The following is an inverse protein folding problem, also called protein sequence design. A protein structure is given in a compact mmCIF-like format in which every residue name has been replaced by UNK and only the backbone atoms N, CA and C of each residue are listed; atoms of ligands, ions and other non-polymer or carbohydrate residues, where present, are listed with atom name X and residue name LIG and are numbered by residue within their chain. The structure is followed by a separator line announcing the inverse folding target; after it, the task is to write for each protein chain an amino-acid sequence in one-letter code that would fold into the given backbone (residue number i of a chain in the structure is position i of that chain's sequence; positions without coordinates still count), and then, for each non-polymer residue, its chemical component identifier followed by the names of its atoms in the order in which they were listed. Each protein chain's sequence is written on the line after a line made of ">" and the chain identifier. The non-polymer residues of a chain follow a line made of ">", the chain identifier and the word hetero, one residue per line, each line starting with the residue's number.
data_IF_403070971187
#
_entry.id   IF_403070971187
#
_cell.length_a   1.000
_cell.length_b   1.000
_cell.length_c   1.000
_cell.angle_alpha   90.00
_cell.angle_beta   90.00
_cell.angle_gamma   90.00
#
_symmetry.space_group_name_H-M   'P 1'
#
loop_
_entity.id
_entity.type
_entity.pdbx_description
1 polymer ?
#
# COMPACT_ATOMS: atom_id res chain seq x y z
N UNK A 1 21.59 -1.54 -43.18
CA UNK A 1 22.04 -2.51 -41.93
C UNK A 1 20.85 -2.94 -40.70
N UNK A 2 20.87 -3.87 -40.90
CA UNK A 2 19.87 -5.05 -40.00
C UNK A 2 19.92 -4.65 -38.74
N UNK A 3 19.50 -4.54 -37.88
CA UNK A 3 19.76 -4.04 -36.28
C UNK A 3 18.66 -5.72 -36.06
N UNK A 4 19.61 -6.64 -35.36
CA UNK A 4 19.49 -7.87 -34.74
C UNK A 4 19.10 -7.31 -33.27
N UNK A 5 18.20 -7.71 -32.91
CA UNK A 5 17.49 -8.18 -31.46
C UNK A 5 18.12 -9.10 -31.34
N UNK A 6 18.83 -9.41 -29.95
CA UNK A 6 19.79 -10.88 -29.65
C UNK A 6 18.48 -11.99 -29.29
N UNK A 7 18.70 -12.73 -29.31
CA UNK A 7 18.40 -14.12 -29.14
C UNK A 7 17.54 -14.32 -27.88
N UNK A 8 16.15 -14.06 -27.31
CA UNK A 8 15.25 -14.57 -26.09
C UNK A 8 15.54 -15.86 -25.50
N UNK A 9 16.21 -17.00 -26.45
CA UNK A 9 16.61 -18.24 -25.69
C UNK A 9 17.57 -17.94 -24.56
N UNK A 10 18.84 -17.04 -24.93
CA UNK A 10 19.93 -17.00 -24.32
C UNK A 10 19.54 -16.35 -22.64
N UNK A 11 18.72 -15.75 -22.80
CA UNK A 11 18.35 -14.46 -21.76
C UNK A 11 17.53 -15.53 -21.10
N UNK A 12 16.45 -16.59 -21.13
CA UNK A 12 15.76 -17.53 -20.48
C UNK A 12 16.65 -19.00 -19.84
N UNK A 13 17.55 -19.32 -20.76
CA UNK A 13 18.77 -20.20 -20.44
C UNK A 13 19.25 -19.39 -18.61
N UNK A 14 19.45 -18.38 -18.79
CA UNK A 14 20.14 -17.46 -17.70
C UNK A 14 19.33 -17.50 -17.06
N UNK A 15 18.39 -17.06 -17.01
CA UNK A 15 17.13 -17.05 -15.49
C UNK A 15 16.66 -18.04 -15.29
N UNK A 16 16.51 -19.39 -15.92
CA UNK A 16 16.56 -20.83 -15.48
C UNK A 16 17.45 -21.34 -14.05
N UNK A 17 19.12 -20.72 -14.98
CA UNK A 17 20.30 -21.22 -14.05
C UNK A 17 20.43 -20.35 -12.73
N UNK A 18 19.95 -19.28 -13.27
CA UNK A 18 19.70 -18.44 -11.78
C UNK A 18 18.77 -18.89 -10.51
N UNK A 19 17.50 -19.43 -11.34
CA UNK A 19 16.58 -19.55 -10.06
C UNK A 19 16.77 -20.81 -9.66
N UNK A 20 17.50 -22.19 -10.56
CA UNK A 20 17.78 -23.10 -9.72
C UNK A 20 19.19 -22.65 -8.64
N UNK A 21 19.54 -21.84 -8.58
CA UNK A 21 21.12 -21.65 -7.81
C UNK A 21 20.31 -20.60 -6.52
N UNK A 22 19.22 -20.07 -6.49
CA UNK A 22 18.75 -18.71 -5.68
C UNK A 22 18.93 -18.89 -4.51
N UNK A 23 18.94 -19.96 -3.86
CA UNK A 23 19.32 -20.81 -2.34
C UNK A 23 20.75 -20.28 -1.99
N UNK A 24 21.58 -20.76 -3.38
CA UNK A 24 23.01 -20.70 -2.59
C UNK A 24 23.42 -19.21 -2.81
N UNK A 25 22.52 -18.31 -3.54
CA UNK A 25 23.68 -17.07 -3.36
C UNK A 25 23.67 -16.09 -2.52
N UNK A 26 24.65 -15.85 -2.29
CA UNK A 26 25.00 -14.77 -1.28
C UNK A 26 23.73 -13.59 -1.16
N UNK A 27 23.19 -13.57 -0.53
CA UNK A 27 22.02 -12.34 0.21
C UNK A 27 22.85 -11.23 -0.08
N UNK A 28 23.84 -10.50 0.24
CA UNK A 28 24.35 -9.06 -0.73
C UNK A 28 24.03 -9.00 -2.19
N UNK A 29 23.70 -10.00 -3.02
CA UNK A 29 23.73 -9.91 -4.16
C UNK A 29 22.50 -9.75 -4.41
N UNK A 30 21.26 -10.29 -3.92
CA UNK A 30 19.68 -10.32 -3.84
C UNK A 30 19.06 -9.02 -4.12
N UNK A 31 19.17 -8.08 -3.26
CA UNK A 31 19.03 -6.71 -3.57
C UNK A 31 19.17 -5.72 -5.67
N UNK A 32 20.54 -6.31 -5.85
CA UNK A 32 21.04 -5.56 -6.77
C UNK A 32 20.45 -6.23 -8.34
N UNK A 33 20.80 -7.57 -7.66
CA UNK A 33 19.82 -8.51 -8.66
C UNK A 33 18.41 -8.47 -9.03
N UNK A 34 17.53 -7.94 -7.76
CA UNK A 34 16.05 -7.71 -7.36
C UNK A 34 15.53 -6.59 -8.67
N UNK A 35 16.82 -5.45 -8.38
CA UNK A 35 16.56 -4.00 -9.22
C UNK A 35 16.88 -4.88 -10.64
N UNK A 36 17.95 -4.88 -11.31
CA UNK A 36 17.68 -5.37 -12.54
C UNK A 36 16.55 -6.17 -13.34
N UNK A 37 16.40 -7.33 -12.29
CA UNK A 37 14.69 -8.45 -12.71
C UNK A 37 13.75 -7.72 -12.61
N UNK A 38 13.17 -6.65 -11.66
CA UNK A 38 12.50 -5.82 -12.44
C UNK A 38 12.57 -4.80 -13.20
N UNK A 39 13.35 -3.69 -13.59
CA UNK A 39 14.16 -3.42 -14.78
C UNK A 39 13.64 -3.83 -15.96
N UNK A 40 14.27 -5.15 -16.21
CA UNK A 40 14.17 -5.82 -17.45
C UNK A 40 13.03 -6.72 -17.59
N UNK A 41 11.86 -6.86 -16.36
CA UNK A 41 10.73 -7.35 -16.29
C UNK A 41 10.92 -9.07 -16.77
N UNK A 42 11.65 -9.44 -15.49
CA UNK A 42 12.39 -11.14 -15.75
C UNK A 42 10.73 -11.37 -14.62
N UNK A 43 9.95 -11.77 -14.68
CA UNK A 43 8.79 -11.91 -13.92
C UNK A 43 9.09 -13.16 -13.11
N UNK A 44 9.47 -14.47 -14.17
CA UNK A 44 9.45 -15.80 -13.86
C UNK A 44 10.82 -15.27 -12.10
N UNK A 45 11.87 -14.94 -12.81
CA UNK A 45 12.85 -14.33 -11.82
C UNK A 45 12.37 -13.65 -10.59
N UNK A 46 11.48 -12.72 -10.73
CA UNK A 46 10.99 -11.80 -10.19
C UNK A 46 10.26 -12.48 -8.62
N UNK A 47 9.29 -13.31 -8.98
CA UNK A 47 8.63 -14.67 -8.67
C UNK A 47 9.25 -15.70 -7.84
N UNK A 48 10.37 -15.97 -8.04
CA UNK A 48 10.87 -16.50 -7.28
C UNK A 48 11.62 -15.94 -6.38
N UNK A 49 12.25 -15.03 -6.72
CA UNK A 49 13.27 -14.11 -5.78
C UNK A 49 12.44 -13.48 -5.06
N UNK A 50 11.03 -12.75 -4.99
CA UNK A 50 10.09 -12.72 -4.29
C UNK A 50 10.01 -14.01 -3.10
N UNK A 51 9.43 -15.16 -3.29
CA UNK A 51 9.30 -16.00 -2.60
C UNK A 51 10.75 -16.92 -1.74
N UNK A 52 11.81 -16.37 -2.39
CA UNK A 52 13.00 -16.94 -1.58
C UNK A 52 13.26 -15.42 -0.61
N UNK A 53 12.86 -14.62 -0.73
CA UNK A 53 12.81 -13.08 -0.29
C UNK A 53 14.10 -13.48 1.35
N UNK A 54 15.46 -13.20 1.33
CA UNK A 54 16.19 -13.52 2.19
C UNK A 54 15.93 -12.11 3.58
N UNK A 55 15.56 -11.20 3.23
CA UNK A 55 15.63 -9.93 4.64
C UNK A 55 13.98 -10.18 4.76
N UNK A 56 14.09 -9.61 6.17
CA UNK A 56 12.49 -9.45 6.53
C UNK A 56 11.73 -8.29 5.85
N UNK A 57 11.68 -7.45 5.25
CA UNK A 57 11.22 -6.59 4.37
C UNK A 57 11.82 -6.36 2.75
N UNK A 58 10.55 -6.58 2.21
CA UNK A 58 10.60 -6.15 0.80
C UNK A 58 10.24 -4.69 0.68
N UNK A 59 11.25 -3.96 0.08
CA UNK A 59 10.63 -2.19 0.19
C UNK A 59 10.17 -2.02 -1.53
N UNK A 60 9.34 -2.97 -1.92
CA UNK A 60 9.32 -2.14 -3.52
C UNK A 60 8.66 -0.87 -4.21
N UNK A 61 7.89 -0.58 -3.26
CA UNK A 61 7.27 1.26 -3.48
C UNK A 61 8.39 2.03 -4.35
N UNK A 62 9.80 1.98 -3.87
CA UNK A 62 10.77 2.84 -4.89
C UNK A 62 10.89 2.73 -6.23
N UNK A 63 10.73 1.06 -7.01
CA UNK A 63 10.79 0.54 -8.04
C UNK A 63 9.55 0.52 -8.91
N UNK A 64 7.88 0.42 -8.35
CA UNK A 64 7.25 0.81 -8.74
C UNK A 64 6.30 2.26 -8.83
N UNK A 65 7.08 3.55 -9.02
CA UNK A 65 6.63 4.02 -9.41
C UNK A 65 5.94 4.63 -10.23
N UNK A 66 6.38 3.74 -11.95
CA UNK A 66 5.62 3.69 -13.25
C UNK A 66 5.34 1.84 -12.45
N UNK A 67 3.96 1.89 -11.90
CA UNK A 67 3.29 0.37 -12.04
C UNK A 67 3.32 -0.17 -13.43
N UNK A 68 4.55 -1.44 -13.89
CA UNK A 68 3.85 -2.27 -14.77
C UNK A 68 3.00 -3.73 -14.20
N UNK A 69 1.65 -4.31 -15.25
CA UNK A 69 0.54 -4.41 -14.40
C UNK A 69 1.86 -6.32 -14.15
N UNK A 70 2.71 -6.65 -15.40
CA UNK A 70 3.29 -8.46 -15.39
C UNK A 70 4.18 -8.04 -13.99
N UNK A 71 4.75 -7.11 -14.13
CA UNK A 71 5.71 -7.13 -13.31
C UNK A 71 5.31 -7.08 -11.32
N UNK A 72 3.99 -5.80 -11.22
CA UNK A 72 2.98 -6.38 -9.70
C UNK A 72 2.61 -7.79 -9.94
N UNK A 73 1.85 -8.31 -10.85
CA UNK A 73 1.33 -9.64 -11.03
C UNK A 73 2.65 -10.81 -10.70
N UNK A 74 3.48 -10.84 -10.63
CA UNK A 74 4.78 -11.30 -10.95
C UNK A 74 5.35 -11.13 -9.09
N UNK A 75 5.38 -9.85 -8.75
CA UNK A 75 5.45 -9.62 -6.81
C UNK A 75 4.14 -10.50 -6.38
N UNK A 76 3.29 -10.41 -6.33
CA UNK A 76 2.40 -11.03 -6.17
C UNK A 76 2.25 -12.40 -5.96
N UNK A 77 2.53 -12.93 -7.47
CA UNK A 77 2.37 -14.05 -7.06
C UNK A 77 3.51 -15.07 -6.90
N UNK A 78 4.52 -14.03 -6.27
CA UNK A 78 5.92 -14.69 -5.37
C UNK A 78 5.28 -14.97 -3.72
N UNK A 79 4.16 -13.87 -3.82
CA UNK A 79 4.07 -14.25 -2.47
C UNK A 79 2.93 -15.00 -2.15
N UNK A 80 2.13 -15.00 -3.13
CA UNK A 80 1.03 -16.42 -3.17
C UNK A 80 1.77 -17.81 -3.48
N UNK A 81 3.41 -18.02 -3.82
CA UNK A 81 3.95 -18.57 -3.65
C UNK A 81 4.59 -19.75 -2.40
N UNK A 82 4.91 -18.56 -1.95
CA UNK A 82 5.35 -18.72 -0.40
C UNK A 82 4.70 -18.85 0.65
N UNK A 83 2.99 -18.89 0.46
CA UNK A 83 2.09 -19.11 0.89
C UNK A 83 1.93 -20.49 1.03
N UNK A 84 1.39 -21.02 -0.42
CA UNK A 84 0.91 -21.98 -0.63
C UNK A 84 2.31 -23.28 -0.90
N UNK A 85 3.40 -22.86 -0.14
CA UNK A 85 4.40 -23.47 0.65
C UNK A 85 4.91 -24.43 -0.69
N UNK A 86 4.28 -24.07 -2.07
CA UNK A 86 5.43 -24.75 -3.04
C UNK A 86 6.81 -24.86 -3.17
N UNK A 87 7.25 -24.16 -2.60
CA UNK A 87 8.72 -23.79 -2.74
C UNK A 87 8.75 -23.18 -1.02
N UNK A 88 9.74 -23.66 -0.57
CA UNK A 88 10.18 -23.46 0.74
C UNK A 88 11.92 -22.73 0.68
N UNK A 89 12.33 -21.96 0.65
CA UNK A 89 13.33 -21.63 0.36
C UNK A 89 14.38 -21.59 1.90
N UNK A 90 14.58 -22.45 2.06
CA UNK A 90 15.26 -22.35 3.57
C UNK A 90 16.05 -21.09 4.47
N UNK A 91 16.05 -20.05 2.94
CA UNK A 91 16.52 -19.25 3.58
C UNK A 91 15.83 -17.84 3.52
N UNK A 92 14.38 -18.17 3.22
CA UNK A 92 13.26 -17.36 2.85
C UNK A 92 12.84 -16.03 4.32
N UNK A 93 12.98 -15.39 4.62
CA UNK A 93 12.75 -14.47 5.77
C UNK A 93 11.64 -13.74 5.79
N UNK A 94 11.24 -12.89 4.59
CA UNK A 94 10.36 -12.23 4.20
C UNK A 94 9.20 -12.02 5.41
N UNK A 95 8.39 -10.64 6.09
CA UNK A 95 7.69 -10.81 6.76
C UNK A 95 6.89 -9.62 6.46
N UNK A 96 7.60 -8.25 5.50
CA UNK A 96 6.56 -7.22 5.53
C UNK A 96 6.87 -7.16 3.70
N UNK A 97 6.06 -7.01 3.15
CA UNK A 97 5.83 -6.14 1.72
C UNK A 97 5.57 -4.90 1.92
N UNK A 98 6.36 -3.49 1.63
CA UNK A 98 6.37 -2.35 2.42
C UNK A 98 6.33 -2.00 0.27
N UNK A 99 4.70 -1.75 -0.22
CA UNK A 99 4.96 -1.26 -1.36
C UNK A 99 4.71 0.88 -1.42
N UNK A 100 4.83 0.95 -0.05
CA UNK A 100 5.02 2.74 0.09
C UNK A 100 6.01 3.17 -0.93
N UNK A 101 5.71 4.42 -1.78
CA UNK A 101 6.83 4.72 -2.28
C UNK A 101 7.86 5.61 -1.67
N UNK A 102 8.28 5.51 -0.59
CA UNK A 102 9.35 6.16 0.58
C UNK A 102 10.69 5.73 0.07
N UNK A 103 11.67 6.56 0.28
CA UNK A 103 13.18 6.05 0.54
C UNK A 103 13.39 5.44 1.03
N UNK A 104 14.16 4.28 0.76
CA UNK A 104 14.60 3.24 1.10
C UNK A 104 16.46 3.12 1.37
N UNK A 105 17.12 3.08 2.20
CA UNK A 105 18.42 3.01 2.16
C UNK A 105 18.81 1.47 1.94
N UNK A 106 17.94 0.40 2.13
CA UNK A 106 18.01 -0.58 1.21
C UNK A 106 18.54 -0.48 -0.05
N UNK A 107 18.13 0.15 -1.05
CA UNK A 107 18.07 -0.15 -1.81
C UNK A 107 19.54 0.78 -2.87
N UNK A 108 20.61 0.98 -1.60
CA UNK A 108 21.18 1.94 -1.70
C UNK A 108 23.10 1.22 -1.35
N UNK A 109 23.07 -0.09 -1.37
CA UNK A 109 24.05 -0.39 -0.71
C UNK A 109 24.74 -0.97 -2.00
N UNK A 110 25.71 -0.67 -2.27
CA UNK A 110 26.54 -0.98 -3.48
C UNK A 110 27.56 -2.05 -3.08
N UNK A 111 27.51 -2.85 -3.83
CA UNK A 111 28.50 -3.84 -3.95
C UNK A 111 29.93 -3.54 -3.75
N UNK A 112 30.36 -2.49 -3.13
CA UNK A 112 31.96 -1.71 -3.51
C UNK A 112 32.35 -2.79 -2.52
N UNK A 113 32.98 -3.89 -3.28
CA UNK A 113 33.92 -4.77 -2.90
C UNK A 113 35.61 -4.03 -2.51
N UNK A 114 36.26 -3.37 -1.91
CA UNK A 114 37.01 -2.32 -1.46
C UNK A 114 37.43 -1.34 -1.35
N UNK A 115 37.14 -0.51 -0.01
CA UNK A 115 38.59 -0.23 0.42
C UNK A 115 38.31 0.55 1.68
N UNK A 116 39.49 0.71 2.50
CA UNK A 116 39.11 1.04 3.88
C UNK A 116 38.51 2.13 4.42
N UNK A 117 38.33 1.71 5.87
CA UNK A 117 38.51 3.02 6.86
C UNK A 117 37.35 3.97 6.54
N UNK A 118 36.43 4.18 6.99
CA UNK A 118 35.07 4.64 7.19
C UNK A 118 34.21 5.12 8.05
N UNK A 119 34.64 4.95 9.40
CA UNK A 119 33.74 5.25 11.03
C UNK A 119 32.48 5.30 10.57
N UNK A 120 31.49 4.64 10.76
CA UNK A 120 30.01 4.92 10.34
C UNK A 120 29.44 5.69 11.56
N UNK A 121 29.20 6.77 11.20
CA UNK A 121 28.41 7.83 12.13
C UNK A 121 26.94 6.76 12.65
N UNK A 122 26.86 6.11 13.37
CA UNK A 122 26.01 5.61 13.80
C UNK A 122 24.45 6.37 14.00
N UNK A 123 23.88 6.49 12.65
CA UNK A 123 22.74 6.84 12.43
C UNK A 123 21.53 6.24 12.90
N UNK A 124 21.23 6.17 14.41
CA UNK A 124 19.59 5.66 15.04
C UNK A 124 19.66 4.42 14.65
N UNK A 125 19.74 2.96 14.68
CA UNK A 125 19.71 1.55 14.48
C UNK A 125 18.78 1.38 15.71
N UNK A 126 18.79 2.29 16.77
CA UNK A 126 18.11 2.27 18.10
C UNK A 126 16.38 2.55 17.97
N UNK A 127 15.87 2.74 16.39
CA UNK A 127 14.20 3.30 16.50
C UNK A 127 13.77 2.26 15.64
N UNK A 128 14.56 0.93 15.36
CA UNK A 128 13.59 -0.26 14.75
C UNK A 128 13.92 -1.42 15.44
N UNK A 129 14.34 -1.92 16.64
CA UNK A 129 14.03 -2.97 17.61
C UNK A 129 13.23 -2.88 18.56
N UNK A 130 11.85 -2.18 18.46
CA UNK A 130 10.81 -2.72 19.35
C UNK A 130 11.15 -4.18 19.49
N UNK A 131 11.49 -5.18 20.44
CA UNK A 131 11.66 -6.40 20.56
C UNK A 131 10.15 -6.71 20.39
N UNK A 132 9.67 -7.62 19.54
CA UNK A 132 8.78 -7.64 19.31
C UNK A 132 7.95 -9.10 20.43
N UNK A 133 6.75 -9.01 21.04
CA UNK A 133 7.01 -9.94 21.73
C UNK A 133 6.83 -11.87 21.25
N UNK A 134 7.24 -12.43 22.25
CA UNK A 134 7.65 -13.84 22.32
C UNK A 134 6.67 -14.71 22.25
N UNK A 135 5.35 -14.06 21.27
CA UNK A 135 3.80 -14.81 20.61
C UNK A 135 3.82 -14.52 19.01
N UNK A 136 5.07 -14.29 18.76
CA UNK A 136 4.77 -14.25 17.18
C UNK A 136 4.93 -15.83 16.58
N UNK A 137 4.43 -16.32 16.72
CA UNK A 137 4.43 -17.74 15.95
C UNK A 137 4.05 -18.31 15.47
N UNK A 138 2.72 -17.42 14.96
CA UNK A 138 1.28 -17.00 13.70
C UNK A 138 1.76 -15.76 12.87
N UNK A 139 3.07 -15.10 12.43
CA UNK A 139 2.42 -13.73 12.16
C UNK A 139 2.24 -13.98 9.99
N UNK A 140 1.38 -13.65 9.87
CA UNK A 140 1.01 -13.23 8.46
C UNK A 140 1.70 -12.49 8.22
N UNK A 141 2.20 -12.92 6.61
CA UNK A 141 3.14 -11.54 6.17
C UNK A 141 2.18 -10.38 5.86
N UNK A 142 2.97 -9.27 6.46
CA UNK A 142 2.19 -7.98 6.60
C UNK A 142 2.48 -7.11 5.23
N UNK A 143 1.70 -6.92 4.66
CA UNK A 143 1.24 -5.94 3.22
C UNK A 143 0.82 -4.51 3.68
N UNK A 144 2.16 -3.75 3.65
CA UNK A 144 1.94 -1.99 3.61
C UNK A 144 1.70 -1.46 2.40
N UNK A 145 0.64 -0.46 2.45
CA UNK A 145 0.69 -0.13 1.11
C UNK A 145 -0.32 1.65 1.17
N UNK A 146 0.09 2.75 -0.10
CA UNK A 146 -0.27 3.83 0.18
C UNK A 146 -1.47 3.81 -1.13
N UNK A 147 -2.65 4.27 -0.82
CA UNK A 147 -4.15 3.91 -1.78
C UNK A 147 -4.50 4.96 -1.81
N UNK A 148 -4.34 5.23 -3.69
CA UNK A 148 -5.24 6.14 -3.93
C UNK A 148 -6.26 5.47 -4.68
N UNK A 149 -7.64 5.56 -5.00
CA UNK A 149 -8.85 5.45 -5.32
C UNK A 149 -9.37 6.23 -5.85
N UNK A 150 -10.02 6.07 -7.26
CA UNK A 150 -9.94 7.42 -8.27
C UNK A 150 -10.81 6.20 -9.38
N UNK A 151 -11.90 6.99 -9.93
CA UNK A 151 -12.77 6.47 -10.68
C UNK A 151 -12.23 6.10 -11.79
N UNK A 152 -10.75 6.73 -12.19
CA UNK A 152 -9.84 6.17 -13.10
C UNK A 152 -9.20 5.14 -12.48
N UNK A 153 -10.06 3.86 -11.83
CA UNK A 153 -8.77 2.52 -11.35
C UNK A 153 -8.11 2.30 -12.57
N UNK A 154 -7.17 1.91 -12.29
CA UNK A 154 -6.28 1.56 -13.42
C UNK A 154 -6.01 -0.15 -12.93
N UNK A 155 -5.56 -0.59 -14.02
CA UNK A 155 -5.67 -2.15 -14.09
C UNK A 155 -4.71 -2.96 -12.86
N UNK A 156 -3.93 -2.20 -12.95
CA UNK A 156 -3.07 -2.60 -11.65
C UNK A 156 -3.58 -2.49 -10.33
N UNK A 157 -4.25 -1.40 -9.99
CA UNK A 157 -5.36 -0.97 -8.82
C UNK A 157 -6.40 -1.96 -8.79
N UNK A 158 -6.58 -2.14 -9.89
CA UNK A 158 -7.70 -2.92 -9.86
C UNK A 158 -7.84 -4.94 -9.60
N UNK A 159 -6.11 -5.43 -10.38
CA UNK A 159 -5.52 -6.43 -10.03
C UNK A 159 -5.21 -6.76 -8.17
N UNK A 160 -4.58 -5.78 -7.87
CA UNK A 160 -4.18 -5.91 -6.60
C UNK A 160 -5.09 -5.77 -5.36
N UNK A 161 -6.33 -5.37 -5.86
CA UNK A 161 -7.25 -5.06 -4.59
C UNK A 161 -8.42 -6.33 -4.88
N UNK A 162 -8.44 -7.05 -5.98
CA UNK A 162 -8.60 -8.32 -6.33
C UNK A 162 -7.92 -9.58 -5.73
N UNK A 163 -6.99 -9.25 -5.76
CA UNK A 163 -6.11 -10.19 -5.33
C UNK A 163 -5.81 -9.80 -3.97
N UNK A 164 -5.74 -9.33 -3.16
CA UNK A 164 -5.96 -8.36 -1.78
C UNK A 164 -7.06 -9.25 -1.36
N UNK A 165 -8.25 -9.05 -1.64
CA UNK A 165 -9.82 -9.76 -1.26
C UNK A 165 -9.62 -11.21 -1.67
N UNK A 166 -8.67 -12.17 -2.07
CA UNK A 166 -9.22 -13.51 -2.34
C UNK A 166 -7.78 -13.70 -1.00
N UNK A 167 -7.25 -13.14 -0.28
CA UNK A 167 -6.03 -13.72 1.09
C UNK A 167 -6.35 -12.72 2.05
N UNK A 168 -8.16 -12.49 2.31
CA UNK A 168 -7.96 -11.97 3.67
C UNK A 168 -8.31 -13.47 4.47
N UNK A 169 -7.52 -13.43 5.47
CA UNK A 169 -7.08 -14.46 6.66
C UNK A 169 -5.97 -14.96 6.02
N UNK A 170 -5.19 -14.83 5.45
CA UNK A 170 -3.65 -15.11 5.09
C UNK A 170 -3.17 -14.31 4.89
N UNK A 171 -2.82 -12.89 5.09
CA UNK A 171 -2.40 -12.32 4.58
C UNK A 171 -2.75 -11.30 6.06
N UNK A 172 -2.05 -9.75 6.32
CA UNK A 172 -2.40 -8.86 7.03
C UNK A 172 -2.21 -7.55 5.94
N UNK A 173 -3.19 -6.60 6.17
CA UNK A 173 -3.14 -5.90 4.98
C UNK A 173 -3.13 -4.07 6.10
N UNK A 174 -2.06 -3.36 5.85
CA UNK A 174 -2.39 -1.68 6.24
C UNK A 174 -2.25 -0.66 5.25
N UNK A 175 -3.03 -0.02 5.18
CA UNK A 175 -3.47 1.04 4.40
C UNK A 175 -2.67 2.35 4.62
N UNK A 176 -1.10 3.23 5.13
CA UNK A 176 -1.10 3.68 5.85
C UNK A 176 -1.75 5.25 5.38
N UNK A 177 -1.79 5.64 3.68
CA UNK A 177 -1.96 6.80 3.40
C UNK A 177 -3.53 6.38 2.52
N UNK A 178 -4.59 7.21 2.29
CA UNK A 178 -4.84 6.77 1.84
C UNK A 178 -6.04 7.86 0.89
N UNK A 179 -6.09 7.87 -0.90
CA UNK A 179 -6.81 8.87 -0.95
C UNK A 179 -7.98 8.35 -1.96
N UNK A 180 -8.86 9.23 -1.89
CA UNK A 180 -10.25 8.89 -2.31
C UNK A 180 -10.95 10.00 -3.01
N UNK A 181 -10.83 9.33 -4.77
CA UNK A 181 -11.21 10.90 -5.68
C UNK A 181 -12.46 10.15 -6.78
N UNK A 182 -13.36 10.33 -6.13
CA UNK A 182 -14.95 9.84 -6.72
C UNK A 182 -14.93 8.38 -7.22
N UNK A 183 -14.29 7.67 -6.27
CA UNK A 183 -14.88 6.36 -6.53
C UNK A 183 -16.20 5.39 -6.79
N UNK A 184 -16.43 4.52 -7.32
CA UNK A 184 -18.02 3.54 -7.15
C UNK A 184 -17.77 3.41 -5.74
N UNK A 185 -19.43 2.77 -5.31
CA UNK A 185 -19.52 3.19 -4.25
C UNK A 185 -19.04 1.23 -3.57
N UNK A 186 -19.62 0.37 -4.55
CA UNK A 186 -18.86 -0.73 -4.67
C UNK A 186 -17.53 -0.98 -3.93
N UNK A 187 -16.09 -0.36 -5.08
CA UNK A 187 -15.21 -0.37 -4.70
C UNK A 187 -14.60 0.23 -3.10
N UNK A 188 -15.54 0.87 -2.95
CA UNK A 188 -15.11 1.86 -1.14
C UNK A 188 -15.19 0.25 -0.10
N UNK A 189 -16.53 -0.55 -0.38
CA UNK A 189 -16.93 -1.48 0.35
C UNK A 189 -15.44 -2.33 0.56
N UNK A 190 -15.33 -2.74 -0.74
CA UNK A 190 -14.40 -4.13 -1.36
C UNK A 190 -12.39 -3.49 -0.51
N UNK A 191 -12.84 -2.06 -0.44
CA UNK A 191 -11.37 -1.18 0.28
C UNK A 191 -11.55 -2.01 1.70
N UNK A 192 -12.53 -1.52 2.34
CA UNK A 192 -12.79 -1.83 4.03
C UNK A 192 -12.77 -2.97 4.20
N UNK A 193 -13.20 -4.09 3.18
CA UNK A 193 -13.53 -4.64 3.62
C UNK A 193 -11.85 -5.94 3.78
N UNK A 194 -11.03 -5.43 2.76
CA UNK A 194 -9.36 -5.71 3.08
C UNK A 194 -8.72 -4.79 4.00
N UNK A 195 -8.94 -3.56 4.02
CA UNK A 195 -8.18 -2.94 5.09
C UNK A 195 -8.83 -2.45 5.65
N UNK A 196 -8.13 -2.65 7.26
CA UNK A 196 -8.86 -1.93 8.85
C UNK A 196 -8.43 -0.88 8.47
N UNK A 197 -9.42 0.57 8.52
CA UNK A 197 -9.04 1.24 8.81
C UNK A 197 -8.67 2.25 10.11
N UNK A 198 -8.68 1.44 11.19
CA UNK A 198 -7.61 1.71 12.28
C UNK A 198 -6.16 2.02 12.04
N UNK A 199 -6.21 1.74 10.75
CA UNK A 199 -4.65 1.68 10.34
C UNK A 199 -3.85 3.30 9.46
N UNK A 200 -5.23 3.80 9.08
CA UNK A 200 -5.25 5.09 7.86
C UNK A 200 -4.57 6.01 9.31
N UNK A 201 -3.31 6.78 8.44
CA UNK A 201 -3.01 7.72 9.12
C UNK A 201 -3.18 9.02 8.69
N UNK A 202 -3.46 8.94 7.56
CA UNK A 202 -3.74 10.37 6.49
C UNK A 202 -4.56 10.15 5.21
N UNK A 203 -5.63 10.95 5.09
CA UNK A 203 -7.06 10.82 4.87
C UNK A 203 -6.76 11.93 3.69
N UNK A 204 -7.17 11.80 2.31
CA UNK A 204 -7.25 12.86 1.40
C UNK A 204 -8.76 12.56 0.92
N UNK A 205 -9.95 13.27 1.22
CA UNK A 205 -11.23 13.34 0.14
C UNK A 205 -11.28 14.11 -0.31
N UNK A 206 -11.41 13.67 -1.53
CA UNK A 206 -11.65 14.69 -2.58
C UNK A 206 -12.81 14.31 -3.92
N UNK A 207 -14.29 14.50 -3.26
CA UNK A 207 -15.35 13.99 -4.21
C UNK A 207 -16.38 14.63 -4.79
N UNK A 208 -17.37 14.57 -5.48
CA UNK A 208 -18.77 14.97 -5.62
C UNK A 208 -19.73 14.27 -5.34
N UNK A 209 -19.69 13.49 -3.75
CA UNK A 209 -20.53 12.80 -3.51
C UNK A 209 -21.55 13.97 -2.86
N UNK A 210 -22.62 13.38 -2.79
CA UNK A 210 -23.81 13.91 -2.46
C UNK A 210 -23.78 13.62 -0.23
N UNK A 211 -24.43 14.64 0.40
CA UNK A 211 -24.42 14.44 1.76
C UNK A 211 -24.71 13.49 1.86
N UNK A 212 -25.99 12.26 1.72
CA UNK A 212 -25.98 11.22 1.87
C UNK A 212 -25.01 9.93 1.57
N UNK A 213 -23.99 9.95 0.97
CA UNK A 213 -23.16 9.59 0.64
C UNK A 213 -22.03 9.65 1.18
N UNK A 214 -21.99 10.99 1.82
CA UNK A 214 -20.92 11.52 2.64
C UNK A 214 -21.36 10.69 4.22
N UNK A 215 -22.58 10.43 4.16
CA UNK A 215 -23.58 10.46 5.77
C UNK A 215 -23.01 8.43 5.82
N UNK A 216 -22.88 8.15 4.17
CA UNK A 216 -23.17 6.36 4.59
C UNK A 216 -21.32 6.46 4.72
N UNK A 217 -20.67 6.85 3.72
CA UNK A 217 -19.08 6.64 4.36
C UNK A 217 -18.54 6.94 5.77
N UNK A 218 -19.69 8.06 6.65
CA UNK A 218 -18.62 8.42 8.11
C UNK A 218 -18.64 7.64 9.06
N UNK A 219 -19.47 6.19 8.36
CA UNK A 219 -18.92 4.83 9.52
C UNK A 219 -17.68 4.61 9.21
N UNK A 220 -17.28 4.56 7.96
CA UNK A 220 -15.82 3.89 8.06
C UNK A 220 -14.71 4.99 8.04
N UNK A 221 -15.28 6.40 7.90
CA UNK A 221 -14.29 7.77 8.45
C UNK A 221 -14.23 7.55 10.22
N UNK A 222 -15.21 7.62 11.13
CA UNK A 222 -14.86 7.18 12.49
C UNK A 222 -14.30 5.85 13.00
N UNK A 223 -14.07 5.23 11.89
CA UNK A 223 -13.18 3.82 12.20
C UNK A 223 -11.59 4.15 12.11
N UNK A 224 -11.21 5.20 11.59
CA UNK A 224 -9.77 5.99 11.42
C UNK A 224 -9.34 6.53 12.88
N UNK A 225 -9.37 5.43 13.64
CA UNK A 225 -8.78 5.91 15.18
C UNK A 225 -7.77 6.52 15.03
N UNK A 226 -6.52 6.38 14.52
CA UNK A 226 -5.01 6.52 14.67
C UNK A 226 -5.21 7.79 13.21
N UNK A 227 -5.94 8.32 12.80
CA UNK A 227 -5.89 9.33 11.59
C UNK A 227 -5.30 10.90 12.33
N UNK A 228 -4.43 11.17 11.76
CA UNK A 228 -3.62 12.49 12.14
C UNK A 228 -3.25 13.15 11.20
N UNK A 229 -4.07 13.37 9.74
CA UNK A 229 -4.25 14.13 9.05
C UNK A 229 -5.09 13.90 8.30
N UNK A 230 -6.30 14.98 7.83
CA UNK A 230 -7.89 14.92 7.08
C UNK A 230 -7.25 16.01 6.17
N UNK A 231 -7.49 15.92 4.87
CA UNK A 231 -7.44 16.49 3.76
C UNK A 231 -9.06 16.12 3.09
N UNK A 232 -10.16 17.36 2.93
CA UNK A 232 -11.17 17.36 2.73
C UNK A 232 -11.67 18.35 1.62
N UNK A 233 -11.16 17.97 0.50
CA UNK A 233 -11.32 19.24 -0.74
C UNK A 233 -11.51 18.65 -1.89
N UNK A 234 -12.32 19.46 -2.90
CA UNK A 234 -13.90 20.00 -2.28
C UNK A 234 -15.04 18.85 -2.11
N UNK A 235 -15.85 19.05 -1.17
CA UNK A 235 -17.09 18.19 -1.28
C UNK A 235 -18.24 19.13 -1.23
N UNK A 236 -18.67 18.68 -2.59
CA UNK A 236 -19.77 19.69 -3.17
C UNK A 236 -21.42 19.38 -2.70
N UNK A 237 -22.09 20.59 -2.27
CA UNK A 237 -23.31 20.66 -1.67
C UNK A 237 -23.92 19.92 -3.00
N UNK A 238 -24.08 18.48 -3.40
CA UNK A 238 -24.82 18.13 -4.71
C UNK A 238 -26.11 17.88 -4.15
N UNK A 239 -27.13 18.64 -4.10
CA UNK A 239 -28.11 18.31 -4.00
C UNK A 239 -28.97 17.94 -5.35
N UNK A 240 -28.56 16.79 -5.58
CA UNK A 240 -29.40 16.23 -6.94
C UNK A 240 -31.24 16.47 -6.81
N UNK A 241 -31.09 17.34 -7.63
CA UNK A 241 -32.51 17.46 -8.19
C UNK A 241 -34.24 16.42 -7.99
N UNK A 242 -33.32 14.68 -8.23
CA UNK A 242 -33.98 13.73 -8.39
C UNK A 242 -34.40 13.19 -6.44
N UNK A 243 -33.77 13.98 -5.69
CA UNK A 243 -33.81 13.24 -4.50
C UNK A 243 -34.62 14.58 -3.39
N UNK A 244 -35.61 14.23 -3.19
CA UNK A 244 -36.10 15.63 -2.18
C UNK A 244 -35.96 15.59 -0.62
N UNK A 245 -34.65 15.25 -0.55
CA UNK A 245 -33.77 15.71 0.83
C UNK A 245 -34.37 16.86 2.04
N UNK A 246 -35.33 16.16 2.58
CA UNK A 246 -35.88 17.17 3.54
C UNK A 246 -34.77 18.19 4.08
N UNK A 247 -34.78 19.27 4.48
CA UNK A 247 -34.22 19.95 5.53
C UNK A 247 -33.71 19.14 6.78
N UNK A 248 -34.60 18.02 7.56
CA UNK A 248 -33.96 17.38 8.28
C UNK A 248 -33.62 16.50 8.32
N UNK A 249 -33.77 15.59 6.87
CA UNK A 249 -32.30 14.98 6.61
C UNK A 249 -31.21 14.82 6.54
N UNK A 250 -31.32 16.66 5.56
CA UNK A 250 -29.72 16.81 5.45
C UNK A 250 -29.09 17.57 6.82
N UNK A 251 -29.84 18.42 7.97
CA UNK A 251 -29.26 17.94 9.07
C UNK A 251 -28.62 16.95 9.85
N UNK A 252 -29.69 15.65 9.55
CA UNK A 252 -29.08 13.97 9.94
C UNK A 252 -28.11 14.10 10.04
N UNK A 253 -27.67 13.91 8.16
CA UNK A 253 -26.79 13.72 7.51
C UNK A 253 -25.92 14.26 7.96
N UNK A 254 -25.39 15.76 8.14
CA UNK A 254 -24.39 16.63 8.61
C UNK A 254 -23.92 15.98 9.81
N UNK A 255 -25.29 16.01 11.38
CA UNK A 255 -24.65 15.97 12.57
C UNK A 255 -24.01 14.11 12.25
N UNK A 256 -24.48 13.12 11.43
CA UNK A 256 -24.02 11.76 11.15
C UNK A 256 -22.49 12.17 10.70
N UNK A 257 -22.01 13.01 10.02
CA UNK A 257 -20.17 13.36 9.63
C UNK A 257 -19.95 14.10 10.81
N UNK A 258 -20.01 14.77 11.45
CA UNK A 258 -19.24 15.56 12.51
C UNK A 258 -19.33 15.06 13.59
N UNK A 259 -20.18 14.09 14.03
CA UNK A 259 -19.90 13.19 15.14
C UNK A 259 -18.98 12.18 14.92
N UNK A 260 -18.77 11.77 13.95
CA UNK A 260 -17.33 11.25 14.13
C UNK A 260 -15.72 12.09 14.35
N UNK A 261 -15.68 13.32 14.47
CA UNK A 261 -14.81 13.87 14.47
C UNK A 261 -14.62 13.76 16.07
N UNK A 262 -15.35 13.68 16.79
CA UNK A 262 -14.87 13.44 18.35
C UNK A 262 -14.23 11.74 18.78
N UNK A 263 -14.29 10.80 17.70
CA UNK A 263 -13.66 9.54 17.94
C UNK A 263 -12.17 9.57 17.62
N UNK A 264 -11.38 10.82 16.75
CA UNK A 264 -10.51 11.26 15.87
C UNK A 264 -9.21 11.65 17.18
N UNK A 265 -8.89 10.74 18.60
CA UNK A 265 -8.01 11.18 19.31
C UNK A 265 -6.63 11.79 18.91
N UNK A 266 -6.37 11.33 17.55
CA UNK A 266 -4.63 11.49 16.96
C UNK A 266 -4.66 12.60 15.89
N UNK A 267 -6.05 12.95 16.08
CA UNK A 267 -6.02 14.09 14.59
C UNK A 267 -5.01 15.51 15.14
N UNK A 268 -4.15 15.79 14.42
CA UNK A 268 -3.61 16.72 14.66
C UNK A 268 -3.66 17.86 13.77
N UNK A 269 -3.74 17.69 12.33
CA UNK A 269 -4.19 18.87 11.00
C UNK A 269 -5.33 18.50 10.09
N UNK A 270 -6.11 19.27 10.03
CA UNK A 270 -7.38 19.69 8.81
C UNK A 270 -7.32 20.25 8.25
N UNK A 271 -7.13 19.83 7.01
CA UNK A 271 -7.23 21.05 5.61
C UNK A 271 -8.82 20.54 5.43
N UNK A 272 -9.63 22.22 5.11
CA UNK A 272 -10.63 21.60 4.09
C UNK A 272 -10.53 22.80 2.86
N UNK A 273 -11.14 22.50 1.81
CA UNK A 273 -11.26 23.53 0.69
C UNK A 273 -12.94 23.31 0.34
N UNK A 274 -13.74 24.12 0.04
CA UNK A 274 -15.29 24.58 -0.48
C UNK A 274 -15.74 23.28 0.35
N UNK A 275 -16.14 22.79 1.25
CA UNK A 275 -16.78 22.11 2.44
C UNK A 275 -17.66 23.10 2.93
N UNK A 276 -18.80 23.31 2.31
CA UNK A 276 -19.65 24.52 2.76
C UNK A 276 -20.43 23.86 3.94
N UNK A 277 -20.89 22.53 3.60
CA UNK A 277 -21.63 22.43 4.68
C UNK A 277 -21.36 22.37 6.15
N UNK A 278 -20.38 22.38 6.08
CA UNK A 278 -19.40 22.10 7.87
C UNK A 278 -19.66 23.89 8.38
N UNK A 279 -19.63 24.69 7.63
CA UNK A 279 -19.67 25.64 7.51
C UNK A 279 -19.81 26.03 9.08
N UNK A 280 -21.35 26.22 9.52
CA UNK A 280 -22.09 26.78 10.92
C UNK A 280 -21.93 25.43 11.67
N UNK A 281 -21.10 24.49 11.69
CA UNK A 281 -20.72 23.47 12.32
C UNK A 281 -19.27 23.02 12.67
N UNK A 282 -18.48 24.37 12.29
CA UNK A 282 -16.72 24.46 12.68
C UNK A 282 -16.57 24.10 14.00
N UNK A 283 -16.98 24.65 15.26
CA UNK A 283 -17.37 24.70 16.70
C UNK A 283 -17.04 23.23 16.48
N UNK A 284 -17.87 22.41 16.44
CA UNK A 284 -17.94 20.69 16.89
C UNK A 284 -17.10 19.92 16.47
N UNK A 285 -16.72 20.60 15.02
CA UNK A 285 -15.24 19.54 14.31
C UNK A 285 -13.65 20.17 14.93
N UNK A 286 -14.17 21.07 15.47
CA UNK A 286 -12.56 21.28 16.42
C UNK A 286 -12.56 21.15 17.65
N UNK A 287 -14.04 20.95 17.99
CA UNK A 287 -13.62 20.54 19.42
C UNK A 287 -13.87 21.52 20.67
#
# INVERSE_FOLDING_TARGET
>A
MSGQTPPTHTLLTHEALIMSSLEELPTVVFPALFKEAFAGRHTNLLKAMVAAWPFPCLPVGPLMKKPNLETLQALLDGIDMRLTREFHPRRAKLQVLDMRNMYHAFWNIRADANDSDCKSKTLDEKQLVKVLPRYARRQRLKVIVNLSISSHFNKSKAYFLNWAKQRIGSLYFCCIKMRIWDPPDQVIRDIFNVFDPEHITELELNTDWTLLQLAHFASYFGHMKNLQKVFLAPLHKNTSPIINITNATEAKCVHKIISQFSQFNCLQHIFMKHVHFLRDYMNQVLG
#
